data_IF_723932533478
#
_entry.id   IF_723932533478
#
_cell.length_a   1.000
_cell.length_b   1.000
_cell.length_c   1.000
_cell.angle_alpha   90.00
_cell.angle_beta   90.00
_cell.angle_gamma   90.00
#
_symmetry.space_group_name_H-M   'P 1'
#
loop_
_entity.id
_entity.type
_entity.pdbx_description
1 polymer ?
#
# COMPACT_ATOMS: atom_id res chain seq x y z
N UNK A 1 -6.26 -21.21 48.78
CA UNK A 1 -5.58 -20.26 47.58
C UNK A 1 -5.52 -21.08 46.41
N UNK A 2 -6.56 -21.14 45.15
CA UNK A 2 -6.58 -21.72 44.29
C UNK A 2 -5.67 -21.28 43.12
N UNK A 3 -4.53 -22.24 42.80
CA UNK A 3 -3.83 -21.68 41.21
C UNK A 3 -4.68 -22.04 40.80
N UNK A 4 -5.53 -20.63 39.98
CA UNK A 4 -5.69 -20.92 38.56
C UNK A 4 -4.30 -21.28 37.44
N UNK A 5 -4.97 -22.32 36.94
CA UNK A 5 -3.79 -23.06 35.60
C UNK A 5 -3.68 -21.50 35.01
N UNK A 6 -2.38 -21.25 34.52
CA UNK A 6 -2.33 -20.52 33.68
C UNK A 6 -2.14 -21.22 31.78
N UNK A 7 -3.41 -21.18 31.81
CA UNK A 7 -3.48 -22.24 30.01
C UNK A 7 -3.05 -20.84 29.13
N UNK A 8 -2.21 -21.27 28.35
CA UNK A 8 -1.33 -19.98 27.53
C UNK A 8 -2.46 -20.33 26.58
N UNK A 9 -3.00 -18.79 26.13
CA UNK A 9 -3.45 -18.29 25.40
C UNK A 9 -3.27 -19.07 24.03
N UNK A 10 -4.24 -19.58 23.71
CA UNK A 10 -4.53 -20.10 22.21
C UNK A 10 -4.27 -19.08 21.23
N UNK A 11 -3.34 -19.49 20.20
CA UNK A 11 -3.35 -18.58 18.64
C UNK A 11 -4.60 -19.20 18.12
N UNK A 12 -5.41 -18.12 17.90
CA UNK A 12 -6.72 -18.06 16.87
C UNK A 12 -6.18 -17.77 14.92
N UNK A 13 -5.25 -16.85 15.14
CA UNK A 13 -4.60 -16.61 14.07
C UNK A 13 -3.31 -16.14 14.07
N UNK A 14 -2.69 -16.65 13.18
CA UNK A 14 -0.78 -16.54 13.23
C UNK A 14 -0.69 -16.00 11.89
N UNK A 15 0.34 -14.94 11.10
CA UNK A 15 0.45 -14.51 10.36
C UNK A 15 1.95 -13.76 10.76
N UNK A 16 2.54 -13.58 9.29
CA UNK A 16 3.96 -12.91 9.87
C UNK A 16 3.99 -11.77 10.22
N UNK A 17 3.18 -10.81 10.25
CA UNK A 17 3.13 -9.59 10.80
C UNK A 17 2.17 -9.35 12.38
N UNK A 18 1.23 -10.35 12.27
CA UNK A 18 0.82 -10.47 13.85
C UNK A 18 -0.21 -11.74 14.49
N UNK A 19 0.00 -11.37 15.46
CA UNK A 19 -0.83 -13.05 16.19
C UNK A 19 -2.02 -11.98 16.73
N UNK A 20 -3.11 -12.66 16.54
CA UNK A 20 -4.58 -13.04 17.28
C UNK A 20 -4.89 -13.77 18.30
N UNK A 21 -4.89 -14.01 19.58
CA UNK A 21 -5.02 -15.03 20.44
C UNK A 21 -7.17 -14.94 20.61
N UNK A 22 -7.05 -16.36 21.25
CA UNK A 22 -8.79 -16.49 21.75
C UNK A 22 -8.90 -15.75 22.72
N UNK A 23 -8.16 -15.51 23.43
CA UNK A 23 -8.50 -14.15 24.23
C UNK A 23 -9.11 -12.80 24.00
N UNK A 24 -8.75 -12.56 22.68
CA UNK A 24 -8.93 -10.95 22.01
C UNK A 24 -7.80 -10.15 22.25
N UNK A 25 -6.45 -11.20 22.65
CA UNK A 25 -5.33 -10.47 22.65
C UNK A 25 -4.68 -10.53 21.44
N UNK A 26 -3.45 -8.87 20.90
CA UNK A 26 -3.11 -9.44 19.70
C UNK A 26 -1.53 -8.75 19.56
N UNK A 27 -0.60 -9.58 19.21
CA UNK A 27 0.47 -9.37 19.03
C UNK A 27 0.65 -8.84 17.88
N UNK A 28 1.53 -7.20 17.54
CA UNK A 28 1.90 -6.40 16.66
C UNK A 28 3.30 -7.22 16.49
N UNK A 29 3.82 -8.03 15.30
CA UNK A 29 5.06 -8.47 15.49
C UNK A 29 5.60 -8.19 14.02
N UNK A 30 4.77 -7.09 13.25
CA UNK A 30 5.67 -6.37 12.37
C UNK A 30 5.43 -4.73 13.39
N UNK A 31 6.57 -4.03 13.15
CA UNK A 31 7.32 -2.53 14.10
C UNK A 31 7.74 -2.32 12.66
N UNK A 32 6.77 -1.36 12.05
CA UNK A 32 7.52 -0.38 11.45
C UNK A 32 8.22 0.47 11.45
N UNK A 33 9.67 0.66 11.06
CA UNK A 33 10.86 2.12 11.35
C UNK A 33 9.75 3.39 10.97
N UNK A 34 9.64 4.03 12.10
CA UNK A 34 9.23 5.34 11.90
C UNK A 34 10.11 6.27 11.50
N UNK A 35 10.03 7.37 10.66
CA UNK A 35 10.77 8.57 10.18
C UNK A 35 10.14 9.70 10.53
N UNK A 36 10.98 10.75 11.04
CA UNK A 36 10.73 11.72 11.14
C UNK A 36 10.38 12.73 10.12
N UNK A 37 9.21 14.03 10.47
CA UNK A 37 9.30 14.61 9.10
C UNK A 37 10.19 15.13 8.68
N UNK A 38 10.29 15.61 7.65
CA UNK A 38 11.78 16.70 6.90
C UNK A 38 11.67 16.97 5.15
N UNK A 39 12.96 17.28 5.03
CA UNK A 39 13.40 17.14 3.82
C UNK A 39 13.46 15.45 2.93
N UNK A 40 12.89 15.43 1.79
CA UNK A 40 13.18 14.02 1.68
C UNK A 40 14.20 14.19 0.72
N UNK A 41 15.38 13.69 0.53
CA UNK A 41 16.26 13.97 0.05
C UNK A 41 16.39 13.48 -1.50
N UNK A 42 15.24 12.61 -1.80
CA UNK A 42 15.17 11.63 -3.13
C UNK A 42 14.42 12.51 -3.95
N UNK A 43 13.31 12.85 -3.64
CA UNK A 43 12.20 13.66 -4.41
C UNK A 43 12.25 15.50 -3.73
N UNK A 44 12.70 15.63 -3.03
CA UNK A 44 12.79 17.08 -2.50
C UNK A 44 11.68 17.65 -1.66
N UNK A 45 10.70 16.71 -1.64
CA UNK A 45 9.34 17.10 -0.93
C UNK A 45 9.68 17.26 0.56
N UNK A 46 9.21 18.59 1.12
CA UNK A 46 8.92 18.80 2.12
C UNK A 46 8.01 17.90 3.06
N UNK A 47 7.88 17.66 4.38
CA UNK A 47 7.48 16.56 5.10
C UNK A 47 7.04 17.78 6.32
N UNK A 48 5.55 17.64 7.00
CA UNK A 48 5.68 18.48 8.64
C UNK A 48 4.34 17.08 8.75
N UNK A 49 4.27 16.92 10.36
CA UNK A 49 3.37 16.71 11.36
C UNK A 49 2.42 17.75 11.64
N UNK A 50 1.20 17.36 11.74
CA UNK A 50 0.05 18.20 12.21
C UNK A 50 -0.72 17.81 13.01
N UNK A 51 -1.29 17.71 14.57
CA UNK A 51 -1.89 17.62 15.49
C UNK A 51 -3.60 17.49 15.09
N UNK A 52 -4.41 17.05 14.75
CA UNK A 52 -5.57 17.47 13.76
C UNK A 52 -6.81 17.43 15.59
N UNK A 53 -6.74 16.23 16.01
CA UNK A 53 -7.62 16.87 16.81
C UNK A 53 -7.00 16.20 18.21
N UNK A 54 -6.35 17.19 19.20
CA UNK A 54 -5.64 16.16 19.98
C UNK A 54 -6.43 15.20 21.78
N UNK A 55 -8.06 15.26 21.17
CA UNK A 55 -8.41 14.50 22.39
C UNK A 55 -8.99 12.88 21.68
N UNK A 56 -8.38 13.26 20.46
CA UNK A 56 -8.58 11.59 19.66
C UNK A 56 -7.01 11.22 19.79
N UNK A 57 -6.17 12.12 19.51
CA UNK A 57 -4.69 11.73 19.16
C UNK A 57 -4.71 11.89 17.57
N UNK A 58 -5.58 12.46 16.96
CA UNK A 58 -6.11 11.96 15.23
C UNK A 58 -4.64 12.91 14.49
N UNK A 59 -3.68 12.72 13.93
CA UNK A 59 -2.18 13.81 13.47
C UNK A 59 -2.52 13.40 11.88
N UNK A 60 -2.10 13.55 11.27
CA UNK A 60 -1.82 13.80 9.74
C UNK A 60 0.09 14.50 9.49
N UNK A 61 0.73 13.68 8.61
CA UNK A 61 1.74 14.25 7.71
C UNK A 61 1.42 14.03 6.83
N UNK A 62 1.45 15.54 6.03
CA UNK A 62 1.30 16.84 5.00
C UNK A 62 3.10 16.38 4.35
N UNK A 63 3.16 16.09 3.00
CA UNK A 63 3.83 16.04 1.82
C UNK A 63 3.66 17.08 1.40
N UNK A 64 4.24 18.27 1.22
CA UNK A 64 4.33 19.47 0.04
C UNK A 64 5.63 19.63 -0.94
N UNK A 65 5.44 18.94 -2.21
CA UNK A 65 6.52 19.15 -3.24
C UNK A 65 6.82 20.63 -3.15
N UNK A 66 7.58 21.55 -2.90
CA UNK A 66 8.73 22.32 -3.10
C UNK A 66 8.89 23.23 -4.45
N UNK A 67 9.66 22.38 -4.95
CA UNK A 67 10.47 22.61 -6.42
C UNK A 67 8.83 22.66 -7.57
N UNK A 68 8.77 23.72 -7.62
CA UNK A 68 7.43 23.91 -8.63
C UNK A 68 8.00 25.09 -9.65
N UNK A 69 7.45 24.15 -10.93
CA UNK A 69 7.60 25.37 -11.86
C UNK A 69 7.11 26.90 -11.66
N UNK A 70 5.57 26.73 -11.42
CA UNK A 70 5.57 28.22 -10.44
C UNK A 70 4.55 27.93 -9.35
N UNK A 71 5.25 28.26 -8.64
CA UNK A 71 4.54 28.39 -6.64
C UNK A 71 3.64 29.18 -6.21
N UNK A 72 3.16 29.87 -7.36
CA UNK A 72 1.58 30.71 -7.04
C UNK A 72 0.57 29.58 -7.54
N UNK A 73 0.94 28.98 -8.26
CA UNK A 73 -0.43 28.11 -8.81
C UNK A 73 -0.88 26.89 -8.27
N UNK A 74 -1.71 26.66 -7.04
CA UNK A 74 -2.35 25.86 -6.37
C UNK A 74 -2.53 24.50 -7.66
N UNK A 75 -1.68 23.68 -6.67
CA UNK A 75 -1.40 21.98 -6.69
C UNK A 75 -2.93 21.07 -6.14
N UNK A 76 -3.26 19.43 -6.40
CA UNK A 76 -4.34 18.95 -6.24
C UNK A 76 -3.92 18.41 -4.59
N UNK A 77 -4.94 18.21 -4.11
CA UNK A 77 -4.40 17.50 -2.34
C UNK A 77 -5.54 16.54 -2.38
N UNK A 78 -4.16 15.45 -2.16
CA UNK A 78 -4.49 14.16 -2.06
C UNK A 78 -4.63 13.51 -0.88
N UNK A 79 -5.91 13.35 0.14
CA UNK A 79 -5.83 12.40 1.70
C UNK A 79 -5.77 11.09 1.37
N UNK A 80 -4.51 10.68 2.11
CA UNK A 80 -3.89 9.46 1.93
C UNK A 80 -4.23 8.63 3.37
N UNK A 81 -4.99 7.43 2.94
CA UNK A 81 -5.39 6.50 4.08
C UNK A 81 -4.54 5.31 3.99
N UNK A 82 -3.50 4.92 4.92
CA UNK A 82 -2.19 3.97 4.99
C UNK A 82 -2.86 2.39 5.32
N UNK A 83 -2.77 1.43 4.40
CA UNK A 83 -3.65 -0.20 4.58
C UNK A 83 -2.78 -0.63 5.95
N UNK A 84 -3.02 -1.85 6.13
CA UNK A 84 -2.40 -2.27 7.81
C UNK A 84 -3.75 -3.08 8.34
N UNK A 85 -4.75 -3.35 7.42
CA UNK A 85 -6.18 -4.14 7.83
C UNK A 85 -6.46 -3.64 9.12
N UNK A 86 -6.71 -2.06 9.38
CA UNK A 86 -6.85 -1.38 10.70
C UNK A 86 -5.90 -1.78 11.30
N UNK A 87 -4.95 -2.38 11.61
CA UNK A 87 -4.40 -3.11 13.28
C UNK A 87 -2.97 -2.77 12.82
N UNK A 88 -2.17 -2.48 11.88
CA UNK A 88 -0.87 -2.00 12.04
C UNK A 88 -0.56 -0.78 10.68
N UNK A 89 0.90 -0.91 10.72
CA UNK A 89 1.59 0.27 9.91
C UNK A 89 0.92 1.60 10.82
N UNK A 90 1.86 2.49 9.60
CA UNK A 90 1.54 4.12 10.61
C UNK A 90 1.89 4.84 9.38
N UNK A 91 1.16 6.34 8.91
CA UNK A 91 1.62 7.43 7.70
C UNK A 91 2.50 7.80 8.20
N UNK A 92 3.48 7.60 9.30
CA UNK A 92 5.33 7.95 9.27
C UNK A 92 5.75 6.73 9.49
N UNK A 93 5.47 5.90 8.83
CA UNK A 93 5.64 4.65 8.69
C UNK A 93 7.79 4.37 7.38
N UNK A 94 8.43 4.06 7.36
CA UNK A 94 9.31 4.29 5.88
C UNK A 94 8.24 3.56 5.02
N UNK A 95 7.74 2.76 4.71
CA UNK A 95 7.00 2.46 3.68
C UNK A 95 5.78 3.38 3.35
N UNK A 96 5.23 4.18 3.99
CA UNK A 96 3.80 4.86 4.08
C UNK A 96 4.82 6.63 3.61
N UNK A 97 5.77 6.79 4.19
CA UNK A 97 6.48 8.09 4.22
C UNK A 97 6.88 8.64 3.20
N UNK A 98 7.85 7.15 2.03
CA UNK A 98 8.42 7.44 1.20
C UNK A 98 7.24 7.34 -0.22
N UNK A 99 6.17 6.46 -0.12
CA UNK A 99 5.29 6.21 -0.95
C UNK A 99 4.25 7.67 -1.08
N UNK A 100 4.57 8.07 0.27
CA UNK A 100 3.72 9.50 0.67
C UNK A 100 4.53 11.18 -0.64
N UNK A 101 5.60 10.90 0.04
CA UNK A 101 6.32 11.55 -0.80
C UNK A 101 7.30 11.33 -2.13
N UNK A 102 7.00 10.04 -2.74
CA UNK A 102 7.03 9.64 -4.28
C UNK A 102 5.67 10.51 -4.76
N UNK A 103 4.60 9.79 -4.27
CA UNK A 103 2.84 10.71 -4.27
C UNK A 103 3.10 11.53 -4.96
N UNK A 104 3.64 12.81 -3.93
CA UNK A 104 3.61 14.33 -3.80
C UNK A 104 5.04 14.85 -5.15
N UNK A 105 5.43 14.88 -5.22
CA UNK A 105 6.53 14.94 -5.98
C UNK A 105 5.87 14.41 -7.30
N UNK A 106 5.75 12.92 -7.63
CA UNK A 106 5.50 12.71 -9.64
C UNK A 106 4.30 13.36 -9.88
N UNK A 107 3.24 13.55 -9.19
CA UNK A 107 1.79 13.91 -9.13
C UNK A 107 1.73 15.56 -8.80
N UNK A 108 2.81 16.07 -8.49
CA UNK A 108 2.54 17.67 -8.42
C UNK A 108 1.22 17.82 -7.41
N UNK A 109 1.41 17.34 -6.13
CA UNK A 109 0.08 17.30 -5.18
C UNK A 109 0.44 17.64 -3.64
N UNK A 110 -0.33 18.24 -2.91
CA UNK A 110 0.14 18.19 -1.53
C UNK A 110 -0.87 17.12 -0.91
N UNK A 111 0.25 16.30 -0.32
CA UNK A 111 -0.08 15.00 0.18
C UNK A 111 -0.99 14.85 1.48
N UNK A 112 -2.12 14.40 2.24
CA UNK A 112 -2.07 14.18 3.69
C UNK A 112 -2.43 13.12 3.87
N UNK A 113 -1.59 12.88 4.18
CA UNK A 113 -1.18 10.87 4.96
C UNK A 113 -1.61 11.01 6.67
N UNK A 114 -3.01 10.21 6.89
CA UNK A 114 -3.60 10.39 7.85
C UNK A 114 -3.39 8.76 8.87
N UNK A 115 -2.82 9.30 9.85
CA UNK A 115 -2.22 8.58 11.10
C UNK A 115 -3.45 8.45 11.78
N UNK A 116 -4.30 7.32 11.51
CA UNK A 116 -5.64 7.09 12.12
C UNK A 116 -5.56 5.84 13.13
N UNK A 117 -6.41 5.96 14.14
CA UNK A 117 -6.90 4.83 15.14
C UNK A 117 -6.68 3.85 14.65
N UNK A 118 -5.95 2.81 15.01
CA UNK A 118 -6.06 1.05 15.28
C UNK A 118 -6.80 0.66 16.11
N UNK A 119 -6.95 -0.55 15.64
CA UNK A 119 -7.60 -2.12 15.88
C UNK A 119 -6.77 -2.84 16.65
N UNK A 120 -6.53 -3.62 18.34
CA UNK A 120 -8.24 -3.37 18.60
C UNK A 120 -8.36 -2.62 19.80
N UNK A 121 -7.15 -1.75 19.76
CA UNK A 121 -7.37 -0.30 21.05
C UNK A 121 -8.36 0.71 20.63
N UNK A 122 -8.64 1.19 19.05
CA UNK A 122 -9.64 1.50 18.54
C UNK A 122 -10.30 0.78 17.56
N UNK A 123 -11.40 0.30 18.05
CA UNK A 123 -12.02 -0.90 16.88
C UNK A 123 -12.69 0.08 16.01
N UNK A 124 -12.79 -0.08 14.70
CA UNK A 124 -13.57 -0.09 13.71
C UNK A 124 -15.31 0.43 14.39
N UNK A 125 -15.48 1.89 14.77
CA UNK A 125 -15.40 2.57 13.18
C UNK A 125 -14.73 3.58 13.33
N UNK A 126 -13.86 3.64 14.62
CA UNK A 126 -12.72 4.45 14.80
C UNK A 126 -11.98 5.46 14.01
N UNK A 127 -11.35 4.62 13.08
CA UNK A 127 -10.79 4.60 11.71
C UNK A 127 -11.82 5.97 10.91
N UNK A 128 -13.04 5.05 10.49
CA UNK A 128 -13.35 6.39 9.75
C UNK A 128 -13.94 7.06 10.16
N UNK A 129 -13.80 7.51 11.28
CA UNK A 129 -14.46 8.93 12.05
C UNK A 129 -12.60 9.71 12.07
N UNK A 130 -11.83 9.18 12.53
CA UNK A 130 -11.03 9.91 11.72
C UNK A 130 -10.34 10.48 10.04
N UNK A 131 -11.13 9.17 8.90
CA UNK A 131 -10.55 9.53 7.81
C UNK A 131 -11.64 10.86 7.65
N UNK A 132 -12.95 10.78 8.12
CA UNK A 132 -13.74 11.86 7.77
C UNK A 132 -13.56 12.94 8.77
N UNK A 133 -12.75 13.24 9.97
CA UNK A 133 -12.33 14.22 10.77
C UNK A 133 -11.15 14.94 9.79
N UNK A 134 -9.82 14.04 9.47
CA UNK A 134 -8.92 14.43 8.80
C UNK A 134 -9.08 15.07 7.24
N UNK A 135 -10.14 14.25 6.57
CA UNK A 135 -10.83 15.41 4.77
C UNK A 135 -11.50 16.61 5.44
N UNK A 136 -12.42 16.65 6.45
CA UNK A 136 -12.83 18.23 6.85
C UNK A 136 -11.90 18.87 7.36
N UNK A 137 -10.69 18.59 8.21
CA UNK A 137 -9.77 19.47 9.04
C UNK A 137 -9.11 19.68 7.36
N UNK A 138 -8.75 19.08 6.51
CA UNK A 138 -7.49 19.34 4.67
C UNK A 138 -8.25 20.15 4.57
N UNK A 139 -9.82 20.49 4.30
CA UNK A 139 -10.81 21.17 2.93
C UNK A 139 -10.76 22.36 4.30
N UNK A 140 -10.65 22.11 5.41
CA UNK A 140 -10.64 23.74 6.27
C UNK A 140 -9.96 24.88 5.94
N UNK A 141 -8.85 24.85 5.67
CA UNK A 141 -7.94 26.05 5.12
C UNK A 141 -7.32 26.48 6.48
N UNK A 142 -7.67 25.73 7.58
CA UNK A 142 -6.54 25.79 8.78
C UNK A 142 -5.40 25.64 8.60
N UNK A 143 -4.59 24.74 7.91
CA UNK A 143 -3.25 25.06 7.88
C UNK A 143 -2.78 25.63 6.39
N UNK A 144 -1.16 26.30 6.77
CA UNK A 144 -0.79 27.29 6.39
C UNK A 144 -0.67 26.94 4.81
N UNK A 145 -0.03 25.34 4.96
CA UNK A 145 0.60 24.47 3.55
C UNK A 145 -0.78 24.38 2.82
N UNK A 146 -1.82 23.84 3.26
CA UNK A 146 -3.37 23.72 2.49
C UNK A 146 -3.85 24.85 1.77
N UNK A 147 -3.58 25.72 2.58
CA UNK A 147 -4.08 26.81 2.36
C UNK A 147 -3.43 27.30 1.26
N UNK A 148 -2.03 28.23 1.29
CA UNK A 148 -1.48 28.65 0.46
C UNK A 148 -1.70 27.75 -1.38
N UNK A 149 -1.19 26.29 -0.88
CA UNK A 149 -0.77 25.55 -1.87
C UNK A 149 -2.05 24.66 -2.58
N UNK A 150 -3.05 24.22 -2.05
CA UNK A 150 -3.94 23.27 -1.90
C UNK A 150 -5.08 23.90 -2.30
N UNK A 151 -5.64 23.30 -4.15
CA UNK A 151 -6.63 23.49 -5.22
C UNK A 151 -7.56 22.78 -3.92
N UNK A 152 -8.35 22.94 -3.22
CA UNK A 152 -9.48 22.35 -3.01
C UNK A 152 -10.79 22.06 -4.31
N UNK A 153 -11.07 22.74 -4.79
CA UNK A 153 -11.43 22.01 -6.41
C UNK A 153 -11.13 21.27 -7.03
N UNK A 154 -9.76 19.98 -7.05
CA UNK A 154 -8.98 19.47 -7.27
C UNK A 154 -8.55 18.54 -6.00
N UNK A 155 -9.53 17.60 -5.49
CA UNK A 155 -9.55 17.05 -4.23
C UNK A 155 -9.91 15.35 -4.61
N UNK A 156 -8.62 14.58 -3.93
CA UNK A 156 -8.18 13.08 -4.63
C UNK A 156 -8.46 12.27 -3.06
N UNK A 157 -9.46 11.71 -2.99
CA UNK A 157 -9.06 10.62 -1.98
C UNK A 157 -8.09 9.54 -1.98
N UNK A 158 -7.18 8.84 -1.79
CA UNK A 158 -6.71 7.67 -2.14
C UNK A 158 -6.42 6.96 -0.45
N UNK A 159 -6.23 5.87 -0.95
CA UNK A 159 -5.62 4.63 -0.07
C UNK A 159 -5.36 3.22 -0.71
N UNK A 160 -4.35 2.51 0.23
CA UNK A 160 -4.30 1.13 -0.18
C UNK A 160 -4.91 0.00 1.02
N UNK A 161 -5.33 -1.13 0.68
CA UNK A 161 -5.73 -2.06 1.50
C UNK A 161 -6.70 -1.92 1.91
N UNK A 162 -6.54 -1.63 3.54
CA UNK A 162 -7.84 -1.10 4.84
C UNK A 162 -7.95 0.35 4.27
N UNK A 163 -7.21 1.17 3.37
CA UNK A 163 -6.96 2.82 3.55
C UNK A 163 -7.91 2.53 2.07
N UNK A 164 -7.58 1.81 1.14
CA UNK A 164 -8.44 1.32 -0.13
C UNK A 164 -10.00 1.51 0.19
N UNK A 165 -10.42 0.53 1.17
CA UNK A 165 -11.87 0.11 2.32
C UNK A 165 -12.19 1.65 2.90
N UNK A 166 -11.33 2.40 3.54
CA UNK A 166 -11.50 3.53 4.64
C UNK A 166 -12.03 4.54 3.11
N UNK A 167 -11.41 5.03 2.04
CA UNK A 167 -11.76 5.82 1.01
C UNK A 167 -13.19 5.64 0.22
N UNK A 168 -13.78 4.30 0.01
CA UNK A 168 -14.96 4.22 0.09
C UNK A 168 -15.93 4.56 1.18
N UNK A 169 -16.08 4.18 2.50
CA UNK A 169 -16.58 4.73 3.55
C UNK A 169 -16.96 6.17 3.40
N UNK A 170 -15.29 6.65 3.41
CA UNK A 170 -15.51 8.17 3.24
C UNK A 170 -16.52 8.96 2.29
N UNK A 171 -16.01 8.02 0.92
CA UNK A 171 -17.66 8.82 0.25
C UNK A 171 -18.84 8.27 0.24
N UNK A 172 -18.88 7.07 0.75
CA UNK A 172 -20.41 6.75 1.59
C UNK A 172 -20.95 8.28 1.92
N UNK A 173 -20.23 8.12 3.44
CA UNK A 173 -20.61 9.13 4.66
C UNK A 173 -20.83 10.46 3.66
N UNK A 174 -20.14 11.30 3.04
CA UNK A 174 -19.58 12.07 2.35
C UNK A 174 -21.45 12.54 1.53
N UNK A 175 -21.97 11.35 0.98
CA UNK A 175 -23.41 11.68 0.81
C UNK A 175 -24.43 12.15 1.62
N UNK A 176 -24.23 11.79 3.09
CA UNK A 176 -25.42 12.28 3.47
C UNK A 176 -24.42 13.18 4.83
N UNK A 177 -23.86 13.80 5.03
CA UNK A 177 -23.06 15.02 5.26
C UNK A 177 -23.57 15.87 5.40
N UNK A 178 -24.11 17.33 6.75
CA UNK A 178 -24.54 18.20 6.52
C UNK A 178 -23.44 19.00 7.41
N UNK A 179 -22.71 20.32 7.10
CA UNK A 179 -22.81 21.23 6.03
C UNK A 179 -22.17 19.57 5.15
N UNK A 180 -22.86 19.84 3.40
CA UNK A 180 -22.24 19.20 2.22
C UNK A 180 -20.78 19.36 2.41
N UNK A 181 -20.22 18.67 2.14
CA UNK A 181 -18.90 18.64 2.22
C UNK A 181 -18.11 18.53 0.74
N UNK A 182 -16.72 19.11 0.16
CA UNK A 182 -16.40 19.67 -0.90
C UNK A 182 -16.03 18.57 -1.43
N UNK A 183 -16.67 19.09 -2.77
CA UNK A 183 -16.45 18.37 -4.06
C UNK A 183 -15.49 17.30 -4.44
N UNK A 184 -15.28 16.13 -4.10
CA UNK A 184 -14.07 14.86 -4.20
C UNK A 184 -14.54 14.91 -5.79
N UNK A 185 -12.70 15.13 -6.36
CA UNK A 185 -12.38 15.40 -7.92
C UNK A 185 -12.38 13.73 -8.33
N UNK A 186 -11.57 12.64 -7.56
CA UNK A 186 -11.26 11.51 -7.51
C UNK A 186 -11.01 10.78 -6.25
N UNK A 187 -11.51 9.46 -6.68
CA UNK A 187 -11.15 8.40 -5.62
C UNK A 187 -10.14 7.45 -6.52
N UNK A 188 -8.91 6.92 -5.36
CA UNK A 188 -7.91 6.10 -6.44
C UNK A 188 -7.90 4.61 -4.79
N UNK A 189 -8.35 3.89 -5.05
CA UNK A 189 -7.94 2.70 -4.06
C UNK A 189 -7.00 1.46 -4.93
N UNK A 190 -5.92 1.44 -4.24
CA UNK A 190 -5.05 0.81 -4.67
C UNK A 190 -5.33 -0.87 -3.71
N UNK A 191 -5.02 -2.02 -4.24
CA UNK A 191 -5.54 -3.36 -3.68
C UNK A 191 -6.41 -3.78 -2.68
N UNK A 192 -8.19 -2.60 -2.64
CA UNK A 192 -8.66 -2.34 -1.55
C UNK A 192 -9.22 -3.63 -0.78
N UNK A 193 -9.15 -4.00 0.69
CA UNK A 193 -9.14 -4.46 1.43
C UNK A 193 -10.78 -4.47 1.12
N UNK A 194 -11.22 -5.78 0.55
CA UNK A 194 -13.16 -6.25 1.24
C UNK A 194 -12.75 -7.38 1.03
N UNK A 195 -14.11 -7.89 1.84
CA UNK A 195 -14.75 -9.42 1.66
C UNK A 195 -15.69 -9.77 1.70
N UNK A 196 -15.59 -11.35 2.08
CA UNK A 196 -17.58 -11.74 2.56
C UNK A 196 -17.63 -12.70 2.79
N UNK A 197 -18.61 -13.43 3.03
CA UNK A 197 -19.00 -14.77 3.48
C UNK A 197 -18.74 -15.36 2.28
N UNK A 198 -19.65 -15.21 1.17
CA UNK A 198 -19.58 -16.04 0.06
C UNK A 198 -18.56 -15.54 -0.84
N UNK A 199 -17.40 -16.56 -1.67
CA UNK A 199 -16.45 -16.74 -2.29
C UNK A 199 -16.89 -16.14 -3.54
N UNK A 200 -15.67 -15.08 -4.06
CA UNK A 200 -16.17 -14.48 -5.80
C UNK A 200 -14.78 -15.32 -6.25
N UNK A 201 -15.27 -15.28 -7.71
CA UNK A 201 -14.37 -16.52 -8.31
C UNK A 201 -13.46 -15.71 -8.31
N UNK A 202 -11.64 -16.85 -8.07
CA UNK A 202 -10.37 -16.21 -8.49
C UNK A 202 -10.38 -15.94 -6.37
N UNK A 203 -11.57 -15.68 -5.45
CA UNK A 203 -10.94 -15.52 -4.08
C UNK A 203 -10.34 -16.42 -3.27
N UNK A 204 -9.00 -16.69 -2.82
CA UNK A 204 -8.43 -18.06 -2.32
C UNK A 204 -9.46 -18.20 -0.56
N UNK A 205 -9.81 -19.49 -0.76
CA UNK A 205 -10.72 -19.33 0.85
C UNK A 205 -10.41 -19.43 1.68
N UNK A 206 -8.80 -20.08 2.29
CA UNK A 206 -7.70 -19.95 3.08
C UNK A 206 -7.78 -18.09 3.79
N UNK A 207 -7.46 -17.48 2.56
CA UNK A 207 -6.88 -15.98 2.98
C UNK A 207 -8.68 -15.50 3.10
N UNK A 208 -9.63 -15.70 2.30
CA UNK A 208 -10.87 -15.23 2.79
C UNK A 208 -11.23 -15.56 4.14
N UNK A 209 -11.06 -16.72 4.87
CA UNK A 209 -11.53 -16.95 6.08
C UNK A 209 -10.68 -16.15 7.25
N UNK A 210 -9.26 -16.22 6.75
CA UNK A 210 -8.15 -15.40 7.45
C UNK A 210 -8.65 -13.62 7.69
N UNK A 211 -9.02 -13.25 6.32
CA UNK A 211 -9.44 -12.15 6.25
C UNK A 211 -10.91 -11.73 7.42
N UNK A 212 -11.67 -12.60 6.99
CA UNK A 212 -12.67 -12.43 7.85
C UNK A 212 -12.53 -12.55 9.62
N UNK A 213 -11.79 -13.44 10.02
CA UNK A 213 -11.13 -13.74 11.24
C UNK A 213 -10.62 -11.99 11.68
N UNK A 214 -9.90 -11.58 11.32
CA UNK A 214 -9.21 -10.31 11.18
C UNK A 214 -10.08 -9.11 11.25
N UNK A 215 -10.82 -8.77 10.19
CA UNK A 215 -12.14 -8.38 10.59
C UNK A 215 -12.84 -7.89 11.67
N UNK A 216 -13.52 -9.58 12.23
CA UNK A 216 -14.39 -9.76 13.05
C UNK A 216 -13.73 -8.72 14.57
N UNK A 217 -11.97 -8.83 14.50
CA UNK A 217 -11.44 -9.02 15.37
C UNK A 217 -11.01 -7.25 15.39
N UNK A 218 -11.03 -6.69 14.23
CA UNK A 218 -10.85 -5.18 14.00
C UNK A 218 -12.24 -4.64 14.16
N UNK A 219 -13.61 -5.26 13.91
CA UNK A 219 -14.72 -4.38 14.05
C UNK A 219 -16.02 -5.61 15.19
N UNK A 220 -15.72 -5.36 16.17
CA UNK A 220 -16.44 -7.03 16.66
C UNK A 220 -17.85 -6.23 17.20
N UNK A 221 -18.19 -5.20 16.38
CA UNK A 221 -19.46 -4.69 16.59
C UNK A 221 -19.99 -5.23 14.91
N UNK A 222 -19.53 -6.18 14.27
CA UNK A 222 -19.67 -6.32 12.67
C UNK A 222 -20.96 -7.48 12.83
N UNK A 223 -21.53 -6.85 11.71
CA UNK A 223 -23.14 -7.26 11.47
C UNK A 223 -22.88 -8.52 10.44
N UNK A 224 -23.31 -9.84 10.40
CA UNK A 224 -23.11 -10.37 9.68
C UNK A 224 -21.48 -11.33 8.99
N UNK A 225 -20.58 -10.94 10.25
CA UNK A 225 -19.40 -11.19 10.17
C UNK A 225 -18.21 -10.73 8.85
N UNK A 226 -18.13 -11.18 7.98
CA UNK A 226 -17.53 -10.82 6.89
C UNK A 226 -18.42 -10.20 5.88
N UNK A 227 -19.62 -10.55 5.97
CA UNK A 227 -20.78 -9.74 4.82
C UNK A 227 -21.39 -8.50 5.72
N UNK A 228 -20.70 -7.48 6.96
CA UNK A 228 -20.67 -6.69 7.29
C UNK A 228 -20.55 -5.64 6.19
N UNK A 229 -21.83 -4.63 6.17
CA UNK A 229 -21.43 -3.87 4.87
C UNK A 229 -20.20 -3.11 5.08
N UNK A 230 -19.74 -2.81 5.66
CA UNK A 230 -18.12 -1.79 6.28
C UNK A 230 -17.22 -2.91 5.08
N UNK A 231 -17.09 -4.11 5.39
CA UNK A 231 -16.25 -4.76 4.85
C UNK A 231 -16.40 -5.25 3.11
N UNK A 232 -17.82 -6.11 3.41
CA UNK A 232 -18.37 -6.16 1.98
C UNK A 232 -19.10 -5.78 1.34
N UNK A 233 -19.00 -3.96 0.48
CA UNK A 233 -19.71 -3.06 -0.07
C UNK A 233 -20.25 -4.01 -1.36
N UNK A 234 -20.56 -4.83 -1.71
CA UNK A 234 -21.16 -5.90 -2.49
C UNK A 234 -21.87 -7.04 -2.02
N UNK A 235 -22.13 -6.64 -0.80
CA UNK A 235 -22.97 -7.76 0.23
C UNK A 235 -24.52 -7.11 -0.46
N UNK A 236 -25.79 -8.04 -0.05
CA UNK A 236 -26.93 -7.54 -0.81
C UNK A 236 -27.49 -6.61 0.72
N UNK A 237 -27.62 -5.96 0.03
CA UNK A 237 -28.66 -4.27 1.11
C UNK A 237 -27.33 -3.13 1.12
N UNK A 238 -26.00 -3.70 0.62
CA UNK A 238 -25.02 -2.75 0.93
C UNK A 238 -24.94 -1.89 -0.79
N UNK A 239 -24.89 -2.67 -1.55
CA UNK A 239 -24.46 -2.38 -2.83
C UNK A 239 -25.80 -1.63 -3.64
N UNK A 240 -27.04 -1.09 -3.05
CA UNK A 240 -27.50 0.07 -3.55
C UNK A 240 -27.32 1.15 -2.98
N UNK A 241 -26.18 1.21 -1.76
CA UNK A 241 -25.70 2.49 -1.41
C UNK A 241 -24.24 3.12 -2.65
N UNK A 242 -24.01 1.55 -3.52
CA UNK A 242 -22.98 2.36 -4.49
C UNK A 242 -23.26 3.29 -5.26
N UNK A 243 -24.91 3.37 -5.49
CA UNK A 243 -25.41 4.77 -5.92
C UNK A 243 -25.18 6.08 -5.08
N UNK A 244 -24.34 6.05 -4.25
CA UNK A 244 -24.59 7.18 -3.41
C UNK A 244 -23.05 7.48 -3.29
N UNK A 245 -22.10 7.10 -3.77
CA UNK A 245 -20.41 7.34 -3.82
C UNK A 245 -20.46 8.70 -4.50
N UNK A 246 -19.60 9.88 -3.73
CA UNK A 246 -19.51 11.04 -3.34
C UNK A 246 -18.23 11.12 -4.28
N UNK A 247 -17.85 10.85 -5.49
CA UNK A 247 -16.64 11.56 -6.62
C UNK A 247 -16.92 11.60 -7.99
N UNK A 248 -16.55 12.42 -9.03
CA UNK A 248 -16.67 12.29 -10.31
C UNK A 248 -16.00 11.52 -10.84
N UNK A 249 -14.97 10.62 -10.20
CA UNK A 249 -14.10 9.76 -11.09
C UNK A 249 -13.43 8.98 -10.16
N UNK A 250 -13.38 7.18 -10.37
CA UNK A 250 -12.70 5.96 -9.47
C UNK A 250 -11.95 5.54 -10.23
N UNK A 251 -10.26 4.90 -10.06
CA UNK A 251 -9.41 4.22 -10.18
C UNK A 251 -9.36 3.21 -9.05
N UNK A 252 -9.48 1.96 -9.61
CA UNK A 252 -9.48 0.83 -8.85
C UNK A 252 -8.29 0.60 -9.37
N UNK A 253 -6.88 0.08 -8.37
CA UNK A 253 -6.46 -0.95 -9.06
C UNK A 253 -6.02 -2.26 -8.28
N UNK A 254 -6.04 -3.11 -8.88
CA UNK A 254 -5.23 -4.73 -8.71
C UNK A 254 -4.02 -5.45 -8.95
N UNK A 255 -3.56 -6.09 -8.28
CA UNK A 255 -2.82 -7.47 -8.75
C UNK A 255 -3.35 -8.74 -9.08
N UNK A 256 -3.04 -9.09 -10.57
CA UNK A 256 -3.22 -10.23 -11.05
C UNK A 256 -3.00 -11.72 -10.24
N UNK A 257 -1.85 -11.38 -9.20
CA UNK A 257 -1.95 -12.44 -7.89
C UNK A 257 -2.41 -12.03 -6.53
N UNK A 258 -2.82 -10.57 -6.56
CA UNK A 258 -3.32 -10.41 -5.81
C UNK A 258 -4.13 -11.37 -4.85
N UNK A 259 -3.84 -11.42 -3.82
CA UNK A 259 -5.41 -12.31 -2.67
C UNK A 259 -6.12 -12.02 -2.66
N UNK A 260 -6.55 -10.38 -2.54
CA UNK A 260 -7.74 -9.36 -2.08
C UNK A 260 -7.96 -8.84 -3.85
N UNK A 261 -7.13 -9.47 -5.00
CA UNK A 261 -7.76 -8.84 -6.05
C UNK A 261 -9.17 -9.34 -7.15
N UNK A 262 -9.48 -10.44 -6.44
CA UNK A 262 -10.79 -10.90 -6.68
C UNK A 262 -11.83 -10.08 -6.54
N UNK A 263 -11.94 -9.71 -4.80
CA UNK A 263 -12.89 -8.80 -3.88
C UNK A 263 -12.46 -7.10 -5.29
N UNK A 264 -11.57 -6.83 -4.91
CA UNK A 264 -11.62 -5.39 -5.81
C UNK A 264 -11.98 -5.18 -7.22
N UNK A 265 -11.66 -6.49 -7.92
CA UNK A 265 -12.69 -6.66 -9.28
C UNK A 265 -14.23 -6.29 -9.27
N UNK A 266 -14.34 -7.47 -8.15
CA UNK A 266 -15.86 -7.28 -7.74
C UNK A 266 -16.57 -5.87 -7.34
N UNK A 267 -15.75 -5.68 -6.71
CA UNK A 267 -16.06 -4.17 -6.04
C UNK A 267 -16.30 -3.07 -7.88
N UNK A 268 -15.24 -3.08 -8.72
CA UNK A 268 -15.14 -2.41 -9.44
C UNK A 268 -16.43 -2.38 -10.50
N UNK A 269 -16.50 -3.84 -11.01
CA UNK A 269 -17.85 -4.65 -11.92
C UNK A 269 -19.22 -4.26 -10.61
N UNK A 270 -19.29 -4.04 -9.07
CA UNK A 270 -20.79 -3.66 -8.84
C UNK A 270 -20.67 -2.13 -8.63
N UNK A 271 -19.55 -0.98 -8.52
CA UNK A 271 -19.85 0.42 -8.85
C UNK A 271 -20.14 0.56 -10.32
N UNK A 272 -19.72 -0.12 -11.33
CA UNK A 272 -19.95 0.39 -12.79
C UNK A 272 -21.27 -0.20 -13.04
N UNK A 273 -21.68 -1.23 -12.69
CA UNK A 273 -23.13 -1.71 -12.71
C UNK A 273 -24.05 -0.95 -11.84
N UNK A 274 -24.00 -0.34 -11.14
CA UNK A 274 -24.74 0.84 -9.99
C UNK A 274 -25.51 1.83 -11.01
N UNK A 275 -26.28 2.65 -10.13
CA UNK A 275 -26.67 3.64 -10.81
C UNK A 275 -25.72 4.97 -10.08
N UNK A 276 -24.71 4.81 -9.99
CA UNK A 276 -23.57 5.57 -9.55
C UNK A 276 -23.19 6.33 -11.03
N UNK A 277 -23.50 7.85 -10.66
CA UNK A 277 -22.93 8.94 -11.55
C UNK A 277 -21.65 9.35 -12.24
N UNK A 278 -20.68 8.80 -11.48
CA UNK A 278 -19.36 9.07 -11.93
C UNK A 278 -18.78 7.92 -13.24
N UNK A 279 -17.52 8.41 -13.36
CA UNK A 279 -16.46 7.61 -14.41
C UNK A 279 -15.79 6.52 -13.15
N UNK A 280 -15.71 5.16 -13.93
CA UNK A 280 -14.87 3.79 -13.16
C UNK A 280 -14.05 3.89 -14.14
N UNK A 281 -12.25 3.68 -13.83
CA UNK A 281 -11.01 2.82 -14.40
C UNK A 281 -10.82 1.74 -13.47
N UNK A 282 -10.23 0.70 -14.43
CA UNK A 282 -9.24 -0.14 -13.63
C UNK A 282 -8.11 -0.19 -13.70
N UNK A 283 -6.87 -0.45 -13.49
CA UNK A 283 -6.02 -0.89 -13.62
C UNK A 283 -5.65 -2.66 -13.00
N UNK A 284 -4.90 -3.56 -13.30
CA UNK A 284 -4.40 -4.54 -13.21
C UNK A 284 -3.16 -4.63 -13.54
N UNK A 285 -1.96 -4.92 -12.88
CA UNK A 285 -0.83 -5.09 -12.48
C UNK A 285 -0.40 -6.77 -12.88
N UNK A 286 -0.27 -7.26 -14.03
CA UNK A 286 -0.12 -8.91 -14.52
C UNK A 286 1.33 -8.99 -13.69
N UNK A 287 0.88 -10.31 -13.24
CA UNK A 287 2.32 -10.65 -12.37
C UNK A 287 2.15 -10.68 -11.00
N UNK A 288 1.64 -9.59 -10.36
CA UNK A 288 1.98 -8.57 -9.32
C UNK A 288 0.99 -9.06 -7.91
N UNK A 289 1.88 -9.21 -6.70
CA UNK A 289 0.80 -9.51 -5.73
C UNK A 289 0.15 -8.43 -4.91
N UNK A 290 -0.57 -8.15 -3.83
CA UNK A 290 -0.89 -7.27 -2.77
C UNK A 290 0.34 -6.29 -2.51
N UNK A 291 -0.47 -5.49 -3.02
CA UNK A 291 0.48 -3.78 -2.12
C UNK A 291 2.13 -3.89 -2.83
N UNK A 292 2.48 -4.70 -3.89
CA UNK A 292 3.37 -4.87 -4.38
C UNK A 292 4.72 -3.73 -4.46
N UNK A 293 3.94 -2.27 -4.60
CA UNK A 293 4.33 -1.14 -4.98
C UNK A 293 4.51 -0.07 -3.81
N UNK A 294 4.47 -1.06 -2.64
CA UNK A 294 5.04 -0.68 -1.84
C UNK A 294 6.34 -1.37 -0.71
N UNK A 295 6.54 -2.64 -1.55
CA UNK A 295 7.49 -3.45 -1.16
C UNK A 295 8.94 -3.86 -2.62
N UNK A 296 8.35 -3.23 -3.51
CA UNK A 296 9.15 -2.98 -4.74
C UNK A 296 9.06 -1.45 -5.39
N UNK A 297 9.68 -0.40 -4.69
CA UNK A 297 9.44 0.95 -5.10
C UNK A 297 9.92 1.35 -6.56
N UNK A 298 11.19 0.72 -6.74
CA UNK A 298 12.20 0.94 -7.87
C UNK A 298 11.69 -0.27 -9.64
N UNK A 299 10.71 -0.74 -9.22
CA UNK A 299 10.43 -1.98 -10.49
C UNK A 299 9.67 -1.02 -11.21
N UNK A 300 9.74 -1.86 -12.84
CA UNK A 300 8.78 -0.99 -13.85
C UNK A 300 7.61 -1.27 -13.54
N UNK A 301 7.17 -1.88 -12.99
CA UNK A 301 5.37 -2.49 -12.74
C UNK A 301 4.88 -1.27 -11.53
N UNK A 302 5.59 -0.95 -10.61
CA UNK A 302 5.63 0.07 -9.49
C UNK A 302 5.64 1.53 -10.51
N UNK A 303 6.20 1.97 -11.27
CA UNK A 303 6.17 3.08 -12.05
C UNK A 303 5.13 2.68 -12.97
N UNK A 304 4.55 1.87 -13.59
CA UNK A 304 3.23 2.23 -14.18
C UNK A 304 1.97 2.62 -13.34
N UNK A 305 2.12 1.58 -11.95
CA UNK A 305 1.14 2.00 -10.88
C UNK A 305 1.12 3.40 -10.66
N UNK A 306 2.48 3.60 -10.42
CA UNK A 306 2.30 5.68 -9.98
C UNK A 306 2.34 6.06 -11.24
N UNK A 307 2.74 6.06 -12.51
CA UNK A 307 2.04 6.88 -13.42
C UNK A 307 0.69 6.88 -14.03
N UNK A 308 -0.05 5.76 -13.46
CA UNK A 308 -1.17 5.69 -13.68
C UNK A 308 -2.02 6.65 -12.50
N UNK A 309 -1.52 6.62 -11.60
CA UNK A 309 -2.18 7.20 -10.41
C UNK A 309 -1.95 9.02 -10.61
N UNK A 310 -0.78 9.46 -11.29
CA UNK A 310 -0.35 10.70 -12.12
C UNK A 310 -1.63 11.16 -12.66
N UNK A 311 -1.18 10.03 -13.88
CA UNK A 311 -2.36 10.64 -15.58
C UNK A 311 -3.52 10.51 -14.53
N UNK A 312 -4.48 9.87 -13.65
CA UNK A 312 -5.31 10.14 -12.76
C UNK A 312 -5.49 11.44 -12.15
N UNK A 313 -4.33 12.02 -11.27
CA UNK A 313 -4.69 13.13 -11.01
C UNK A 313 -4.68 14.52 -11.68
N UNK A 314 -3.68 14.34 -12.68
CA UNK A 314 -3.37 14.89 -13.57
C UNK A 314 -4.90 15.61 -14.53
N UNK A 315 -5.58 14.39 -14.60
CA UNK A 315 -6.69 14.83 -15.52
C UNK A 315 -6.36 14.57 -17.11
N UNK A 316 -5.08 14.27 -17.28
CA UNK A 316 -4.78 13.85 -18.79
C UNK A 316 -5.79 12.71 -19.26
N UNK A 317 -6.82 13.37 -20.14
CA UNK A 317 -7.82 12.72 -20.96
C UNK A 317 -7.39 11.50 -21.38
N UNK A 318 -6.21 11.75 -22.00
CA UNK A 318 -5.49 10.72 -23.73
C UNK A 318 -4.83 9.61 -23.30
N UNK A 319 -5.46 8.58 -22.49
CA UNK A 319 -5.04 7.42 -21.31
C UNK A 319 -6.55 6.60 -21.00
N UNK A 320 -7.34 7.39 -20.82
CA UNK A 320 -8.61 6.27 -20.97
C UNK A 320 -9.18 5.69 -22.01
N UNK A 321 -8.81 4.61 -22.40
CA UNK A 321 -9.82 3.01 -22.72
C UNK A 321 -9.93 2.82 -21.89
N UNK A 322 -11.26 2.56 -21.46
CA UNK A 322 -12.12 1.83 -20.40
C UNK A 322 -11.61 0.43 -21.29
N UNK A 323 -10.66 -0.71 -21.01
CA UNK A 323 -10.94 -2.00 -21.42
C UNK A 323 -12.11 -2.87 -21.04
N UNK A 324 -13.06 -2.87 -22.14
CA UNK A 324 -14.72 -3.47 -21.79
C UNK A 324 -14.05 -4.66 -21.03
N UNK A 325 -14.84 -5.26 -20.49
CA UNK A 325 -15.13 -6.83 -19.96
C UNK A 325 -14.91 -8.18 -21.28
N UNK A 326 -15.26 -7.35 -22.14
CA UNK A 326 -15.65 -8.41 -23.87
C UNK A 326 -14.21 -8.19 -24.25
N UNK A 327 -13.04 -7.11 -24.26
CA UNK A 327 -11.67 -7.37 -24.46
C UNK A 327 -11.05 -8.60 -23.76
N UNK A 328 -11.27 -8.19 -23.06
CA UNK A 328 -10.73 -9.28 -21.72
C UNK A 328 -10.77 -10.46 -21.69
N UNK A 329 -12.08 -11.17 -22.13
CA UNK A 329 -12.78 -12.76 -22.59
C UNK A 329 -11.98 -13.06 -24.09
N UNK A 330 -11.89 -11.84 -25.26
CA UNK A 330 -11.49 -12.31 -26.07
C UNK A 330 -9.99 -12.32 -25.86
N UNK A 331 -8.88 -12.21 -24.67
CA UNK A 331 -7.74 -11.88 -24.75
C UNK A 331 -7.11 -13.06 -23.84
N UNK A 332 -8.15 -13.56 -23.34
CA UNK A 332 -8.08 -15.22 -22.44
C UNK A 332 -8.39 -16.35 -23.59
N UNK A 333 -8.64 -16.20 -24.41
CA UNK A 333 -9.18 -17.00 -25.61
C UNK A 333 -8.09 -17.26 -26.24
N UNK A 334 -6.81 -16.30 -26.83
CA UNK A 334 -5.60 -16.67 -27.64
C UNK A 334 -4.45 -17.06 -26.90
N UNK A 335 -4.52 -17.33 -25.81
CA UNK A 335 -3.43 -17.81 -24.85
C UNK A 335 -3.82 -19.49 -24.76
N UNK A 336 -3.95 -20.35 -25.88
CA UNK A 336 -3.39 -21.71 -25.21
C UNK A 336 -3.18 -22.67 -26.88
N UNK A 337 -1.93 -22.48 -27.01
CA UNK A 337 -1.32 -23.80 -27.64
C UNK A 337 -0.47 -24.41 -26.38
N UNK A 338 -0.28 -25.82 -26.44
CA UNK A 338 -0.03 -26.24 -25.54
C UNK A 338 1.62 -26.70 -25.56
N UNK A 339 2.37 -26.45 -24.49
CA UNK A 339 3.61 -26.82 -24.05
C UNK A 339 3.78 -28.33 -24.18
N UNK A 340 4.95 -28.93 -24.18
CA UNK A 340 5.09 -30.38 -23.82
C UNK A 340 5.52 -30.84 -22.77
N UNK A 341 5.22 -32.18 -22.08
CA UNK A 341 5.36 -32.56 -21.28
C UNK A 341 7.21 -32.64 -20.43
N UNK A 342 7.22 -31.49 -19.54
CA UNK A 342 7.89 -32.45 -18.26
C UNK A 342 8.06 -31.79 -16.90
N UNK A 343 8.13 -32.72 -15.67
CA UNK A 343 8.63 -32.54 -14.41
C UNK A 343 7.84 -31.35 -13.58
N UNK A 344 6.86 -31.86 -12.88
CA UNK A 344 6.08 -31.16 -11.81
C UNK A 344 6.62 -30.66 -10.96
N UNK A 345 6.41 -29.03 -10.86
CA UNK A 345 6.97 -27.96 -9.34
C UNK A 345 6.73 -28.25 -8.56
N UNK A 346 7.56 -28.63 -7.38
CA UNK A 346 7.70 -28.61 -6.16
C UNK A 346 7.73 -27.44 -5.17
N UNK A 347 7.87 -26.38 -5.67
CA UNK A 347 8.61 -25.11 -5.14
C UNK A 347 8.69 -23.87 -5.62
N UNK A 348 8.30 -22.96 -5.84
CA UNK A 348 7.92 -21.69 -6.80
C UNK A 348 8.12 -19.98 -6.27
N UNK A 349 9.21 -19.96 -6.29
CA UNK A 349 9.55 -18.47 -5.98
C UNK A 349 10.24 -17.44 -6.68
N UNK A 350 10.24 -16.05 -6.37
CA UNK A 350 10.66 -15.12 -6.94
C UNK A 350 12.14 -15.24 -7.12
N UNK A 351 12.82 -15.72 -6.47
CA UNK A 351 14.31 -16.15 -6.22
C UNK A 351 14.77 -17.44 -6.84
N UNK A 352 13.93 -18.70 -6.28
CA UNK A 352 14.21 -19.83 -7.20
C UNK A 352 12.91 -20.95 -7.03
N UNK A 353 13.16 -21.68 -8.46
CA UNK A 353 11.97 -23.23 -8.64
C UNK A 353 12.88 -23.86 -8.23
N UNK A 354 12.42 -25.23 -7.19
CA UNK A 354 12.71 -26.67 -7.32
C UNK A 354 11.54 -27.79 -7.76
N UNK A 355 12.21 -28.48 -8.89
CA UNK A 355 11.64 -29.75 -9.30
C UNK A 355 11.57 -31.06 -8.90
N UNK A 356 10.56 -31.32 -8.99
CA UNK A 356 10.30 -32.61 -8.29
C UNK A 356 11.15 -33.66 -8.58
N UNK A 357 12.08 -33.28 -9.25
CA UNK A 357 13.16 -34.62 -9.63
C UNK A 357 14.90 -33.62 -8.94
N UNK A 358 14.88 -32.80 -8.42
CA UNK A 358 15.46 -32.39 -7.98
C UNK A 358 16.19 -31.27 -8.46
N UNK A 359 16.24 -30.74 -9.39
CA UNK A 359 16.69 -29.51 -9.83
C UNK A 359 16.15 -28.54 -9.13
N UNK A 360 17.28 -27.09 -9.20
CA UNK A 360 17.12 -25.96 -9.06
C UNK A 360 17.61 -25.07 -9.48
N UNK A 361 16.70 -24.14 -10.00
CA UNK A 361 16.86 -23.15 -10.69
C UNK A 361 16.54 -21.79 -9.79
N UNK A 362 17.66 -21.11 -10.18
CA UNK A 362 17.44 -19.66 -8.98
C UNK A 362 17.54 -18.27 -10.38
N UNK A 363 16.33 -18.05 -10.13
CA UNK A 363 15.62 -17.14 -11.06
C UNK A 363 15.94 -15.46 -10.70
N UNK A 364 16.90 -14.93 -9.76
CA UNK A 364 17.47 -14.62 -9.49
C UNK A 364 18.91 -13.93 -9.38
N UNK A 365 19.52 -13.18 -10.63
CA UNK A 365 20.46 -13.22 -11.18
C UNK A 365 20.90 -11.66 -10.29
N UNK A 366 22.08 -11.61 -9.21
CA UNK A 366 22.46 -10.60 -8.76
C UNK A 366 23.97 -9.74 -9.85
N UNK A 367 23.60 -8.63 -10.36
CA UNK A 367 24.43 -7.77 -10.99
C UNK A 367 25.43 -7.70 -10.19
N UNK A 368 26.87 -8.29 -10.65
CA UNK A 368 27.85 -8.11 -10.14
C UNK A 368 28.93 -7.10 -10.89
N UNK A 369 29.64 -6.06 -9.67
CA UNK A 369 30.65 -5.52 -10.31
C UNK A 369 31.77 -6.26 -9.94
N UNK A 370 32.68 -6.30 -11.18
CA UNK A 370 34.01 -5.93 -10.60
C UNK A 370 34.99 -5.47 -9.08
N UNK A 371 35.65 -6.33 -8.74
CA UNK A 371 36.55 -5.78 -7.71
C UNK A 371 37.37 -4.42 -8.29
N UNK A 372 37.55 -3.63 -8.01
CA UNK A 372 38.47 -2.08 -8.13
C UNK A 372 38.56 -1.16 -7.14
N UNK A 373 38.83 0.26 -8.01
CA UNK A 373 39.03 1.73 -6.89
C UNK A 373 37.94 2.10 -7.75
N UNK A 374 36.78 2.89 -6.47
CA UNK A 374 35.54 3.90 -7.10
C UNK A 374 36.29 5.25 -6.56
N UNK A 375 36.24 6.50 -7.47
CA UNK A 375 36.80 7.28 -7.61
C UNK A 375 35.99 8.22 -6.38
N UNK A 376 34.72 8.16 -6.54
CA UNK A 376 33.71 8.55 -5.46
C UNK A 376 33.94 8.76 -4.05
N UNK A 377 34.04 7.48 -3.80
CA UNK A 377 34.41 7.37 -2.26
C UNK A 377 35.87 6.67 -1.54
N UNK A 378 36.67 6.52 -2.65
CA UNK A 378 37.97 6.46 -2.73
C UNK A 378 38.34 5.45 -2.17
N UNK A 379 37.05 4.29 -1.88
CA UNK A 379 37.07 2.45 -1.71
C UNK A 379 38.02 1.97 -2.62
N UNK A 380 39.27 1.01 -2.38
CA UNK A 380 39.60 0.04 -3.51
C UNK A 380 38.97 -1.60 -2.49
N UNK A 381 38.49 -1.92 -3.63
CA UNK A 381 38.35 -3.63 -3.22
C UNK A 381 38.82 -4.25 -3.96
N UNK A 382 39.18 -5.68 -3.71
CA UNK A 382 39.37 -7.03 -3.71
C UNK A 382 38.84 -8.43 -3.74
N UNK A 383 38.59 -9.20 -4.77
CA UNK A 383 37.96 -10.14 -4.13
C UNK A 383 39.21 -11.61 -3.88
N UNK A 384 38.79 -11.90 -2.54
CA UNK A 384 39.38 -13.68 -2.51
C UNK A 384 38.87 -14.70 -2.15
N UNK A 385 39.65 -15.65 -2.96
CA UNK A 385 39.01 -17.21 -3.05
C UNK A 385 39.23 -17.29 -0.99
N UNK A 386 37.77 -18.35 -0.58
CA UNK A 386 37.88 -18.48 0.76
C UNK A 386 38.32 -20.15 0.66
N UNK A 387 37.44 -20.74 -0.19
CA UNK A 387 37.59 -22.09 -0.62
C UNK A 387 37.39 -22.45 -1.72
N UNK A 388 38.23 -23.15 -2.60
CA UNK A 388 37.81 -23.25 -4.00
C UNK A 388 36.62 -24.08 -4.60
N UNK A 389 37.14 -25.47 -3.70
CA UNK A 389 36.31 -26.69 -3.72
C UNK A 389 35.14 -26.57 -3.63
N UNK A 390 34.67 -25.08 -2.84
CA UNK A 390 33.07 -25.12 -2.45
C UNK A 390 32.49 -23.86 -3.29
N UNK A 391 33.50 -23.05 -3.85
CA UNK A 391 33.27 -21.73 -4.75
C UNK A 391 32.99 -20.35 -3.66
N UNK A 392 33.35 -20.78 -2.54
CA UNK A 392 33.27 -19.60 -1.39
C UNK A 392 34.37 -18.61 -1.69
N UNK A 393 34.05 -17.52 -1.71
CA UNK A 393 34.70 -16.16 -1.62
C UNK A 393 34.27 -15.31 -0.91
N UNK A 394 35.22 -14.15 -0.63
CA UNK A 394 34.54 -12.84 -0.18
C UNK A 394 35.55 -11.45 -0.97
N UNK A 395 34.32 -10.54 -0.99
CA UNK A 395 35.27 -9.38 -1.32
C UNK A 395 35.66 -8.26 0.03
N UNK A 396 36.44 -7.87 -0.35
CA UNK A 396 37.27 -7.18 1.25
C UNK A 396 37.06 -5.59 0.32
N UNK A 397 36.98 -4.98 1.59
CA UNK A 397 36.75 -3.33 1.23
C UNK A 397 37.74 -2.61 2.07
N UNK A 398 38.49 -1.72 1.28
CA UNK A 398 39.65 -0.98 1.86
C UNK A 398 39.03 0.89 1.94
N UNK A 399 38.77 1.47 2.91
CA UNK A 399 38.63 2.77 2.75
C UNK A 399 39.85 3.54 2.33
N UNK A 400 39.21 5.22 1.72
CA UNK A 400 40.07 5.98 1.79
C UNK A 400 41.25 6.10 2.91
N UNK A 401 42.52 5.90 2.14
CA UNK A 401 43.80 6.31 3.42
C UNK A 401 43.84 7.77 4.08
N UNK A 402 43.42 7.86 5.09
CA UNK A 402 43.67 9.57 6.02
C UNK A 402 44.94 9.84 5.86
N UNK A 403 45.80 10.69 5.28
CA UNK A 403 47.27 11.02 5.56
C UNK A 403 47.87 10.52 4.83
N UNK A 404 48.77 10.88 3.74
CA UNK A 404 50.66 10.04 4.20
C UNK A 404 50.95 10.35 4.67
N UNK A 405 51.24 11.23 5.85
CA UNK A 405 52.37 11.83 7.00
C UNK A 405 52.38 10.82 8.36
N UNK A 406 51.21 9.60 8.14
CA UNK A 406 51.08 8.45 9.40
C UNK A 406 51.24 7.30 9.31
N UNK A 407 51.52 6.74 10.03
CA UNK A 407 52.42 5.41 9.83
C UNK A 407 51.01 4.54 9.99
N UNK A 408 51.01 3.10 9.04
CA UNK A 408 49.92 2.40 8.74
C UNK A 408 48.91 2.17 9.82
N UNK A 409 47.73 3.23 10.21
CA UNK A 409 47.31 2.16 11.38
C UNK A 409 46.19 1.30 10.93
N UNK A 410 46.20 0.50 11.82
CA UNK A 410 45.31 -1.11 11.64
C UNK A 410 44.27 -0.47 11.74
N UNK A 411 43.48 -1.30 10.50
CA UNK A 411 41.91 -0.66 10.82
C UNK A 411 41.36 -1.64 11.32
N UNK A 412 39.79 -1.17 11.86
CA UNK A 412 39.15 -2.06 12.61
C UNK A 412 38.01 -3.00 11.42
N UNK A 413 38.30 -4.71 11.29
CA UNK A 413 37.63 -5.66 10.84
C UNK A 413 36.49 -5.81 11.46
N UNK A 414 35.41 -5.14 10.08
CA UNK A 414 33.74 -5.63 10.10
C UNK A 414 33.35 -7.20 9.22
N UNK A 415 33.48 -8.21 9.41
CA UNK A 415 32.94 -9.11 8.88
C UNK A 415 31.19 -9.39 8.43
#
# INVERSE_FOLDING_TARGET
MAMESNAADEVLLGQDALRIYRSGKMDRLHRPVLVPAGVDAATGVTSKDVVVDADSGLSVRIFLPTDRPDPSKKIPVVVFFHGGAFVIESAVSTTYHTFAASLAAAAGAVVVSVEYRLAPEHPVPAAYDDAWAALQWAVSGKDEWLAENGDFGRLFLAGDSAGGNMVHHVLLKSASSDPAPPKIEGAILLHPWFGGNTLVDGEPEEVARDMAKIWVFACPGAVGGADDPRFNPTAPGAAAALENIRCERMLVCTGEKDWAGARGRAYYAAVTASAWRGSAAWLESEGEGHVFFLEKPECEKTKEVMDRVVAFISGSRGIWKARTTAEHQQQQKAAMDPAPATTELRFDSPLLRIYNDGRVERLFGTDTTPAGFDAATGVTSKDVVIDADTGLSARLYLPAASDPGHPKKKLPIVV
#
